data_IF_242502835558
#
_entry.id   IF_242502835558
#
_cell.length_a   1.000
_cell.length_b   1.000
_cell.length_c   1.000
_cell.angle_alpha   90.00
_cell.angle_beta   90.00
_cell.angle_gamma   90.00
#
_symmetry.space_group_name_H-M   'P 1'
#
loop_
_entity.id
_entity.type
_entity.pdbx_description
1 polymer ?
#
# COMPACT_ATOMS: atom_id res chain seq x y z
N UNK A 1 -18.89 41.05 -9.55
CA UNK A 1 -17.41 40.80 -9.39
C UNK A 1 -17.60 40.04 -7.74
N UNK A 2 -18.23 40.49 -7.30
CA UNK A 2 -18.44 39.84 -5.73
C UNK A 2 -18.74 38.00 -5.71
N UNK A 3 -19.61 37.64 -6.91
CA UNK A 3 -19.87 36.01 -6.87
C UNK A 3 -18.51 35.51 -6.74
N UNK A 4 -17.47 36.06 -7.93
CA UNK A 4 -16.21 35.66 -8.54
C UNK A 4 -15.14 35.46 -7.25
N UNK A 5 -15.09 36.55 -6.55
CA UNK A 5 -14.37 36.48 -5.23
C UNK A 5 -14.90 35.61 -4.23
N UNK A 6 -16.45 35.25 -3.85
CA UNK A 6 -16.56 34.69 -2.83
C UNK A 6 -16.55 33.29 -3.47
N UNK A 7 -16.45 32.94 -4.57
CA UNK A 7 -16.16 31.41 -5.24
C UNK A 7 -14.33 31.16 -4.62
N UNK A 8 -13.62 32.27 -4.98
CA UNK A 8 -12.07 32.49 -5.01
C UNK A 8 -11.93 31.89 -3.45
N UNK A 9 -12.83 32.98 -2.69
CA UNK A 9 -12.35 32.45 -1.05
C UNK A 9 -12.97 31.32 -0.64
N UNK A 10 -13.90 30.74 -1.17
CA UNK A 10 -14.75 29.63 -0.55
C UNK A 10 -13.25 28.26 -1.12
N UNK A 11 -12.71 28.38 -2.67
CA UNK A 11 -12.15 27.62 -2.92
C UNK A 11 -10.62 27.42 -2.29
N UNK A 12 -10.38 28.68 -2.22
CA UNK A 12 -9.30 28.55 -1.04
C UNK A 12 -9.41 27.93 0.37
N UNK A 13 -10.06 27.84 1.01
CA UNK A 13 -10.50 28.22 2.08
C UNK A 13 -10.60 26.16 2.54
N UNK A 14 -11.29 25.30 1.35
CA UNK A 14 -11.06 24.42 0.58
C UNK A 14 -10.17 23.57 0.64
N UNK A 15 -9.15 24.30 0.13
CA UNK A 15 -7.84 23.88 -0.17
C UNK A 15 -6.91 23.58 0.99
N UNK A 16 -7.13 24.71 1.97
CA UNK A 16 -6.24 24.84 2.92
C UNK A 16 -6.84 23.71 3.89
N UNK A 17 -8.40 23.41 3.98
CA UNK A 17 -8.81 22.48 4.93
C UNK A 17 -8.17 21.03 4.40
N UNK A 18 -8.51 20.83 3.00
CA UNK A 18 -7.90 19.63 2.66
C UNK A 18 -6.02 19.31 2.72
N UNK A 19 -5.59 20.58 2.71
CA UNK A 19 -3.85 20.47 3.22
C UNK A 19 -3.63 20.26 4.85
N UNK A 20 -4.20 20.70 5.79
CA UNK A 20 -4.31 20.60 7.12
C UNK A 20 -4.57 18.96 7.09
N UNK A 21 -5.86 18.70 6.71
CA UNK A 21 -6.04 16.87 6.90
C UNK A 21 -5.33 16.50 6.41
N UNK A 22 -4.59 16.66 4.97
CA UNK A 22 -3.82 15.53 4.36
C UNK A 22 -2.42 15.71 5.82
N UNK A 23 -1.64 16.96 6.12
CA UNK A 23 -0.93 17.05 7.03
C UNK A 23 -1.04 16.23 8.54
N UNK A 24 -2.80 16.66 8.80
CA UNK A 24 -2.80 16.06 10.03
C UNK A 24 -3.09 14.35 10.11
N UNK A 25 -3.18 13.40 8.88
CA UNK A 25 -3.14 12.44 8.43
C UNK A 25 -2.34 11.45 8.59
N UNK A 26 -0.79 12.43 7.63
CA UNK A 26 0.23 12.09 7.36
C UNK A 26 1.40 11.60 8.44
N UNK A 27 0.74 13.03 9.64
CA UNK A 27 1.62 12.87 11.14
C UNK A 27 1.14 12.36 12.41
N UNK A 28 -0.32 11.95 12.20
CA UNK A 28 -1.30 11.20 12.82
C UNK A 28 -0.78 10.08 13.33
N UNK A 29 -0.83 9.92 14.63
CA UNK A 29 -0.25 8.33 15.14
C UNK A 29 -1.40 7.35 14.97
N UNK A 30 -1.75 6.44 14.47
CA UNK A 30 -2.87 5.59 15.09
C UNK A 30 -2.42 4.73 16.69
N UNK A 31 -3.33 4.97 17.24
CA UNK A 31 -3.35 5.19 19.00
C UNK A 31 -4.22 4.07 19.51
N UNK A 32 -3.94 2.92 19.87
CA UNK A 32 -5.13 1.68 20.90
C UNK A 32 -4.03 0.36 20.30
N UNK A 33 -3.91 -0.08 21.24
CA UNK A 33 -3.56 -1.64 21.49
C UNK A 33 -5.04 -2.47 20.90
N UNK A 34 -4.92 -3.45 20.29
CA UNK A 34 -5.89 -4.24 19.16
C UNK A 34 -5.40 -5.75 19.49
N UNK A 35 -6.21 -6.49 19.23
CA UNK A 35 -6.33 -7.96 19.47
C UNK A 35 -6.04 -8.00 17.88
N UNK A 36 -6.55 -7.79 16.80
CA UNK A 36 -6.26 -8.16 15.70
C UNK A 36 -6.04 -6.68 14.44
N UNK A 37 -5.38 -6.74 13.63
CA UNK A 37 -5.49 -5.30 12.57
C UNK A 37 -5.52 -6.39 11.36
N UNK A 38 -6.82 -5.29 10.71
CA UNK A 38 -6.83 -6.18 9.28
C UNK A 38 -5.88 -5.33 8.13
N UNK A 39 -4.72 -6.47 7.48
CA UNK A 39 -4.36 -6.17 6.78
C UNK A 39 -4.50 -6.19 5.45
N UNK A 40 -3.93 -5.36 4.16
CA UNK A 40 -3.93 -5.57 2.70
C UNK A 40 -2.54 -5.13 2.30
N UNK A 41 -3.08 -6.36 1.59
CA UNK A 41 -1.15 -6.64 1.22
C UNK A 41 -1.62 -6.60 -0.91
N UNK A 42 -0.79 -5.67 -0.85
CA UNK A 42 -0.07 -5.27 -2.19
C UNK A 42 0.86 -7.01 -3.24
N UNK A 43 0.50 -8.08 -3.82
CA UNK A 43 1.74 -8.12 -4.37
C UNK A 43 1.73 -7.95 -5.88
N UNK A 44 2.92 -7.59 -6.04
CA UNK A 44 3.21 -7.69 -7.44
C UNK A 44 3.81 -9.14 -8.27
N UNK A 45 3.67 -8.82 -9.74
CA UNK A 45 4.14 -9.98 -10.09
C UNK A 45 5.37 -10.67 -9.83
N UNK A 46 5.46 -12.08 -9.95
CA UNK A 46 7.07 -13.01 -9.75
C UNK A 46 7.72 -12.59 -8.95
N UNK A 47 8.86 -11.89 -8.98
CA UNK A 47 9.47 -12.00 -7.70
C UNK A 47 9.09 -11.07 -5.80
N UNK A 48 8.55 -9.94 -6.77
CA UNK A 48 8.06 -9.38 -5.66
C UNK A 48 6.77 -9.81 -4.80
N UNK A 49 5.90 -10.75 -5.77
CA UNK A 49 5.09 -11.41 -4.78
C UNK A 49 5.88 -12.75 -3.91
N UNK A 50 7.00 -13.27 -4.04
CA UNK A 50 7.85 -14.22 -3.52
C UNK A 50 8.34 -13.27 -2.25
N UNK A 51 8.86 -12.05 -2.51
CA UNK A 51 9.28 -11.27 -1.32
C UNK A 51 8.21 -10.64 -0.42
N UNK A 52 6.79 -10.53 -0.93
CA UNK A 52 5.96 -10.24 0.32
C UNK A 52 5.78 -11.05 0.90
N UNK A 53 5.72 -12.35 0.19
CA UNK A 53 5.31 -13.97 0.91
C UNK A 53 6.19 -14.66 1.88
N UNK A 54 7.69 -14.21 1.84
CA UNK A 54 8.45 -14.44 2.50
C UNK A 54 8.32 -13.03 4.06
N UNK A 55 8.49 -12.05 3.46
CA UNK A 55 7.66 -11.26 4.92
C UNK A 55 6.53 -11.61 6.04
N UNK A 56 5.39 -11.84 5.06
CA UNK A 56 4.13 -12.28 5.99
C UNK A 56 4.40 -13.94 6.68
N UNK A 57 5.27 -14.54 6.29
CA UNK A 57 6.22 -15.79 7.19
C UNK A 57 6.30 -15.27 8.58
N UNK A 58 6.95 -14.00 8.16
CA UNK A 58 7.16 -13.76 10.04
C UNK A 58 6.06 -13.21 10.09
N UNK A 59 5.25 -12.54 10.07
CA UNK A 59 4.23 -11.97 10.96
C UNK A 59 2.99 -12.95 11.32
N UNK A 60 2.84 -12.61 12.87
CA UNK A 60 2.09 -13.08 13.60
C UNK A 60 0.65 -13.31 12.90
N UNK A 61 -0.45 -14.27 13.43
CA UNK A 61 -1.74 -14.26 13.03
C UNK A 61 -2.63 -12.96 14.02
N UNK A 62 -2.43 -12.23 14.72
CA UNK A 62 -3.03 -10.87 14.76
C UNK A 62 -3.14 -10.18 13.88
N UNK A 63 -2.47 -10.43 12.18
CA UNK A 63 -2.59 -9.53 11.35
C UNK A 63 -3.96 -10.17 10.73
N UNK A 64 -5.19 -10.21 10.82
CA UNK A 64 -6.25 -11.18 10.27
C UNK A 64 -7.33 -9.62 10.33
N UNK A 65 -8.69 -9.80 9.47
CA UNK A 65 -8.49 -10.91 8.43
C UNK A 65 -6.91 -9.80 7.18
N UNK A 66 -6.97 -10.83 6.48
CA UNK A 66 -5.87 -10.59 5.28
C UNK A 66 -6.34 -10.16 3.85
N UNK A 67 -6.10 -9.27 3.16
CA UNK A 67 -6.83 -8.50 1.86
C UNK A 67 -5.53 -8.48 1.08
N UNK A 68 -5.42 -9.65 0.11
CA UNK A 68 -4.44 -9.51 -0.95
C UNK A 68 -5.18 -8.77 -2.17
N UNK A 69 -4.29 -7.57 -2.52
CA UNK A 69 -4.56 -7.30 -3.95
C UNK A 69 -3.43 -7.09 -4.86
N UNK A 70 -3.94 -8.17 -6.20
CA UNK A 70 -3.40 -8.42 -7.42
C UNK A 70 -3.68 -8.02 -8.66
N UNK A 71 -2.68 -8.21 -9.27
CA UNK A 71 -2.92 -7.57 -11.12
C UNK A 71 -4.19 -8.89 -11.55
N UNK A 72 -4.88 -8.13 -12.21
CA UNK A 72 -5.84 -8.88 -13.30
C UNK A 72 -5.29 -10.16 -14.02
N UNK A 73 -4.79 -9.79 -14.52
CA UNK A 73 -3.20 -10.51 -15.37
C UNK A 73 -2.79 -11.78 -14.78
N UNK A 74 -2.14 -11.44 -13.67
CA UNK A 74 -1.54 -12.05 -12.37
C UNK A 74 -1.81 -13.73 -11.53
N UNK A 75 -2.51 -14.81 -12.34
CA UNK A 75 -2.78 -15.73 -11.57
C UNK A 75 -1.47 -16.49 -11.45
N UNK A 76 -0.53 -16.37 -11.50
CA UNK A 76 0.48 -16.74 -10.65
C UNK A 76 0.65 -16.77 -9.40
N UNK A 77 0.34 -15.56 -9.48
CA UNK A 77 0.71 -14.48 -7.67
C UNK A 77 -0.91 -15.25 -6.97
N UNK A 78 -1.85 -15.06 -7.59
CA UNK A 78 -3.00 -15.62 -7.03
C UNK A 78 -2.76 -17.05 -6.48
N UNK A 79 -1.73 -18.17 -7.39
CA UNK A 79 -1.40 -19.67 -6.82
C UNK A 79 -0.19 -19.43 -5.66
N UNK A 80 0.25 -18.24 -5.88
CA UNK A 80 1.49 -18.64 -4.55
C UNK A 80 0.99 -18.20 -2.87
N UNK A 81 0.12 -17.17 -3.24
CA UNK A 81 -1.13 -16.81 -2.30
C UNK A 81 -1.60 -17.98 -1.66
N UNK A 82 -2.63 -18.79 -2.76
CA UNK A 82 -3.18 -19.66 -1.97
C UNK A 82 -2.14 -20.73 -1.52
N UNK A 83 -1.40 -21.11 -2.04
CA UNK A 83 -0.51 -21.96 -1.66
C UNK A 83 0.02 -21.97 -0.36
N UNK A 84 0.79 -20.27 -0.33
CA UNK A 84 1.02 -19.71 1.13
C UNK A 84 0.29 -19.76 2.41
N UNK A 85 -0.89 -19.77 2.23
CA UNK A 85 -2.15 -19.57 2.78
C UNK A 85 -2.42 -21.06 3.56
N UNK A 86 -2.98 -21.72 2.38
CA UNK A 86 -2.75 -23.31 3.12
C UNK A 86 -1.57 -23.96 4.00
N UNK A 87 -0.46 -23.85 3.35
CA UNK A 87 0.54 -24.34 4.23
C UNK A 87 0.61 -23.37 5.77
N UNK A 88 0.12 -22.71 5.68
CA UNK A 88 0.01 -21.74 7.11
C UNK A 88 -1.05 -22.24 7.84
N UNK A 89 -2.17 -22.83 7.03
CA UNK A 89 -3.50 -23.42 7.83
C UNK A 89 -3.75 -24.58 8.43
N UNK A 90 -2.03 -25.33 7.80
CA UNK A 90 -1.69 -26.68 8.24
C UNK A 90 -0.99 -26.55 9.29
N UNK A 91 -0.18 -25.30 9.33
CA UNK A 91 0.95 -25.47 10.70
C UNK A 91 0.49 -25.12 11.92
N UNK A 92 -1.10 -24.32 11.40
CA UNK A 92 -1.61 -23.63 12.81
C UNK A 92 -3.33 -24.60 12.64
N UNK A 93 -3.31 -25.15 13.31
CA UNK A 93 -4.96 -25.94 13.08
C UNK A 93 -6.16 -25.46 14.18
N UNK A 94 -4.72 -24.57 15.02
CA UNK A 94 -5.76 -24.11 15.93
C UNK A 94 -6.50 -22.80 16.27
N UNK A 95 -5.90 -22.03 14.91
CA UNK A 95 -6.78 -20.47 14.56
C UNK A 95 -7.42 -21.05 14.03
N UNK A 96 -9.01 -20.55 14.10
CA UNK A 96 -9.78 -20.17 13.04
C UNK A 96 -9.60 -20.40 11.65
N UNK A 97 -9.71 -21.18 10.70
CA UNK A 97 -9.39 -20.59 8.97
C UNK A 97 -8.54 -18.98 8.69
N UNK A 98 -7.49 -18.64 8.77
CA UNK A 98 -7.51 -17.48 8.80
C UNK A 98 -7.99 -17.14 7.68
N UNK A 99 -8.87 -15.77 7.72
CA UNK A 99 -9.83 -15.78 6.77
C UNK A 99 -9.22 -15.05 5.84
N UNK A 100 -8.83 -14.72 4.81
CA UNK A 100 -8.23 -14.55 3.03
C UNK A 100 -9.20 -14.21 2.13
N UNK A 101 -8.56 -12.72 1.46
CA UNK A 101 -9.65 -12.74 0.49
C UNK A 101 -8.55 -12.16 -0.97
N UNK A 102 -8.59 -12.84 -1.91
CA UNK A 102 -7.96 -12.23 -2.98
C UNK A 102 -8.75 -11.16 -4.07
N UNK A 103 -8.23 -9.76 -4.09
CA UNK A 103 -8.70 -9.00 -4.96
C UNK A 103 -8.29 -8.69 -6.09
N UNK A 104 -8.66 -8.44 -7.26
CA UNK A 104 -7.92 -8.24 -8.76
C UNK A 104 -8.30 -6.54 -8.70
N UNK A 105 -7.54 -5.75 -9.22
CA UNK A 105 -7.64 -4.57 -10.03
C UNK A 105 -6.41 -4.80 -11.04
N UNK A 106 -7.00 -3.93 -11.74
CA UNK A 106 -6.02 -3.54 -13.04
C UNK A 106 -4.45 -2.88 -12.97
N UNK A 107 -3.73 -3.75 -13.65
CA UNK A 107 -2.40 -3.13 -13.24
C UNK A 107 -2.31 -1.45 -14.08
N UNK A 108 -1.55 -1.00 -13.13
CA UNK A 108 -0.89 0.78 -13.11
C UNK A 108 -0.48 0.83 -14.57
N UNK A 109 0.17 -0.30 -15.04
CA UNK A 109 0.97 -0.14 -16.26
C UNK A 109 1.53 -1.33 -16.72
N UNK A 110 1.28 -1.77 -18.03
CA UNK A 110 1.88 -3.34 -18.64
C UNK A 110 3.27 -2.97 -18.99
N UNK A 111 3.71 -3.87 -19.11
CA UNK A 111 5.24 -3.91 -19.98
C UNK A 111 5.23 -3.45 -21.21
N UNK A 112 5.91 -2.55 -21.96
CA UNK A 112 6.24 -1.84 -22.95
C UNK A 112 5.28 -0.69 -22.90
N UNK A 113 4.68 -0.12 -22.10
CA UNK A 113 3.64 0.69 -22.29
C UNK A 113 4.48 1.61 -22.67
N UNK A 114 3.89 3.20 -23.22
CA UNK A 114 4.56 4.80 -23.25
C UNK A 114 4.24 4.94 -21.78
N UNK A 115 4.74 6.06 -21.43
CA UNK A 115 4.91 7.00 -20.22
C UNK A 115 3.83 7.70 -20.04
N UNK A 116 3.47 8.25 -21.57
CA UNK A 116 2.17 9.09 -21.20
C UNK A 116 0.85 8.47 -20.88
N UNK A 117 0.25 7.29 -21.54
CA UNK A 117 -0.49 6.23 -21.14
C UNK A 117 -0.34 5.47 -19.92
N UNK A 118 0.90 5.11 -19.50
CA UNK A 118 0.86 5.15 -17.90
C UNK A 118 -0.21 5.71 -16.96
N UNK A 119 0.32 7.36 -17.31
CA UNK A 119 -0.17 7.87 -16.54
C UNK A 119 -2.27 8.06 -15.84
N UNK A 120 -2.67 7.33 -17.63
CA UNK A 120 -4.38 7.19 -17.82
C UNK A 120 -4.39 6.23 -16.52
N UNK A 121 -3.84 4.59 -17.52
CA UNK A 121 -3.66 3.52 -16.96
C UNK A 121 -3.54 3.64 -15.10
N UNK A 122 -2.68 4.33 -14.38
CA UNK A 122 -2.40 4.36 -13.08
C UNK A 122 -3.56 5.56 -12.71
N UNK A 123 -4.64 6.46 -13.11
CA UNK A 123 -5.77 7.04 -12.39
C UNK A 123 -7.18 5.92 -12.44
N UNK A 124 -6.74 5.28 -14.01
CA UNK A 124 -7.91 4.37 -13.87
C UNK A 124 -8.12 3.03 -12.67
N UNK A 125 -6.43 2.60 -12.51
CA UNK A 125 -6.35 1.95 -11.32
C UNK A 125 -6.82 2.51 -9.97
N UNK A 126 -6.28 3.93 -10.00
CA UNK A 126 -6.40 4.74 -8.83
C UNK A 126 -8.16 4.28 -8.55
N UNK A 127 -8.75 5.14 -9.69
CA UNK A 127 -10.39 4.80 -9.34
C UNK A 127 -11.58 3.56 -8.93
N UNK A 128 -10.66 2.80 -9.48
CA UNK A 128 -11.19 1.14 -9.06
C UNK A 128 -10.33 0.94 -7.94
N UNK A 129 -9.20 1.72 -7.20
CA UNK A 129 -9.14 1.00 -6.29
C UNK A 129 -9.56 1.49 -4.97
N UNK A 130 -9.73 2.89 -5.07
CA UNK A 130 -10.64 3.50 -3.87
C UNK A 130 -12.10 3.13 -3.41
N UNK A 131 -12.79 2.52 -4.74
CA UNK A 131 -14.59 1.54 -3.82
C UNK A 131 -13.66 0.21 -3.08
N UNK A 132 -12.62 -0.19 -3.20
CA UNK A 132 -12.25 -1.48 -2.85
C UNK A 132 -12.00 -1.02 -1.75
N UNK A 133 -10.62 -0.13 -1.72
CA UNK A 133 -9.89 0.14 -0.41
C UNK A 133 -10.91 0.87 0.69
N UNK A 134 -11.95 1.47 0.18
CA UNK A 134 -13.21 1.91 0.96
C UNK A 134 -14.05 0.86 1.54
N UNK A 135 -14.52 0.04 0.76
CA UNK A 135 -15.20 -1.61 1.42
C UNK A 135 -13.95 -2.01 2.37
N UNK A 136 -13.35 -2.22 1.92
CA UNK A 136 -12.21 -3.42 3.11
C UNK A 136 -11.87 -2.74 4.36
N UNK A 137 -11.64 -1.23 4.11
CA UNK A 137 -11.30 -0.05 5.28
C UNK A 137 -10.01 -1.05 6.12
N UNK A 138 -8.71 -1.33 5.43
CA UNK A 138 -7.88 -2.00 6.32
C UNK A 138 -7.13 -1.08 7.54
N UNK A 139 -6.35 -1.67 8.43
CA UNK A 139 -5.85 -1.04 9.44
C UNK A 139 -4.50 -0.53 8.87
N UNK A 140 -3.80 -1.85 8.02
CA UNK A 140 -2.58 -1.83 7.57
C UNK A 140 -2.45 -1.77 6.40
N UNK A 141 -1.81 -1.53 5.38
CA UNK A 141 -1.34 -1.56 3.93
C UNK A 141 0.04 -2.14 3.87
N UNK A 142 0.46 -2.99 3.40
CA UNK A 142 1.71 -3.63 3.16
C UNK A 142 1.69 -3.64 1.46
N UNK A 143 2.95 -3.09 1.15
CA UNK A 143 3.22 -3.13 -0.24
C UNK A 143 5.14 -3.19 -0.28
N UNK A 144 5.34 -3.81 -1.87
CA UNK A 144 6.75 -3.78 -1.71
C UNK A 144 6.89 -3.47 -3.68
N UNK A 145 7.37 -2.42 -4.07
CA UNK A 145 7.66 -2.52 -5.62
C UNK A 145 6.70 -2.12 -6.69
N UNK A 146 5.79 -2.88 -6.53
CA UNK A 146 5.18 -2.93 -8.28
C UNK A 146 4.51 -1.03 -8.22
N UNK A 147 4.06 -1.05 -9.82
CA UNK A 147 3.63 0.45 -9.75
C UNK A 147 2.35 0.12 -9.33
N UNK A 148 2.09 -0.64 -8.84
CA UNK A 148 0.04 -1.32 -8.65
C UNK A 148 0.26 -0.60 -6.92
N UNK A 149 0.84 -0.24 -6.55
CA UNK A 149 1.33 -0.16 -4.78
C UNK A 149 0.62 1.47 -4.68
N UNK A 150 0.76 2.19 -5.86
CA UNK A 150 1.17 3.56 -5.83
C UNK A 150 -0.47 4.21 -5.56
N UNK A 151 -1.54 3.48 -6.69
CA UNK A 151 -3.12 3.87 -6.07
C UNK A 151 -3.47 3.19 -5.15
N UNK A 152 -3.49 1.82 -4.58
CA UNK A 152 -3.84 1.16 -3.10
C UNK A 152 -3.33 2.36 -2.47
N UNK A 153 -1.96 2.62 -2.29
CA UNK A 153 -1.28 3.54 -0.68
C UNK A 153 -2.34 4.78 -0.91
N UNK A 154 -2.23 5.69 -2.23
CA UNK A 154 -3.03 6.72 -2.36
C UNK A 154 -4.47 6.54 -1.78
N UNK A 155 -5.45 5.57 -2.46
CA UNK A 155 -6.45 5.25 -2.20
C UNK A 155 -6.63 5.57 0.25
N UNK A 156 -5.59 4.83 -0.03
CA UNK A 156 -5.53 4.54 1.41
C UNK A 156 -5.48 5.81 2.54
N UNK A 157 -4.76 6.41 1.64
CA UNK A 157 -4.06 7.86 2.37
C UNK A 157 -5.64 9.07 2.09
N UNK A 158 -6.52 8.84 1.24
CA UNK A 158 -7.54 9.46 0.99
C UNK A 158 -8.98 8.95 1.84
N UNK A 159 -8.71 7.75 2.66
CA UNK A 159 -9.89 7.38 3.77
C UNK A 159 -9.62 8.10 4.20
N UNK A 160 -8.17 8.71 4.58
CA UNK A 160 -7.96 8.97 5.92
C UNK A 160 -8.05 10.82 5.86
N UNK A 161 -8.03 11.59 4.68
CA UNK A 161 -8.07 12.69 4.40
C UNK A 161 -9.70 12.97 4.40
N UNK A 162 -10.38 12.04 4.34
CA UNK A 162 -11.98 11.87 4.07
C UNK A 162 -12.47 12.23 5.69
N UNK A 163 -11.46 11.38 6.23
CA UNK A 163 -11.43 11.47 7.49
C UNK A 163 -12.35 10.14 7.76
N UNK A 164 -12.54 9.45 7.07
CA UNK A 164 -13.23 7.96 6.90
C UNK A 164 -12.47 6.98 8.21
N UNK A 165 -11.05 6.89 7.68
CA UNK A 165 -10.10 6.05 8.59
C UNK A 165 -8.81 6.06 8.12
N UNK A 166 -7.82 6.12 9.31
CA UNK A 166 -6.28 6.48 9.58
C UNK A 166 -5.98 5.00 8.77
N UNK A 167 -5.04 4.49 7.65
CA UNK A 167 -4.63 3.51 7.35
C UNK A 167 -3.08 3.46 7.27
N UNK A 168 -2.45 2.83 8.11
CA UNK A 168 -0.97 2.86 7.86
C UNK A 168 -0.72 2.05 6.67
N UNK A 169 0.42 2.79 6.18
CA UNK A 169 0.91 2.61 5.10
C UNK A 169 2.47 2.30 5.08
N UNK A 170 2.78 0.54 5.12
CA UNK A 170 4.67 0.22 5.28
C UNK A 170 4.47 0.12 3.97
N UNK A 171 5.76 0.59 3.21
CA UNK A 171 6.40 0.27 1.78
C UNK A 171 7.78 -0.67 2.24
N UNK A 172 7.76 -1.55 1.57
CA UNK A 172 9.00 -2.09 1.81
C UNK A 172 9.74 -1.82 0.33
N UNK A 173 10.81 -1.71 0.47
CA UNK A 173 11.96 -1.69 -0.82
C UNK A 173 12.18 -3.03 -1.06
N UNK A 174 12.25 -2.87 -2.67
CA UNK A 174 13.18 -4.55 -3.39
C UNK A 174 14.25 -4.42 -3.09
N UNK A 175 14.61 -5.76 -2.34
CA UNK A 175 16.14 -6.35 -2.43
C UNK A 175 17.20 -5.95 -3.34
N UNK A 176 16.20 -6.00 -4.94
CA UNK A 176 16.92 -5.62 -6.01
C UNK A 176 17.40 -4.18 -6.20
N UNK A 177 16.94 -3.36 -5.05
CA UNK A 177 17.31 -2.24 -5.60
C UNK A 177 18.40 -1.72 -4.31
N UNK A 178 19.67 -1.60 -4.53
CA UNK A 178 21.05 -1.16 -3.85
C UNK A 178 21.05 0.06 -3.73
N UNK A 179 21.00 0.78 -4.59
CA UNK A 179 21.63 2.34 -5.00
C UNK A 179 20.78 3.44 -4.48
N UNK A 180 19.46 2.65 -5.31
CA UNK A 180 18.74 3.87 -5.50
C UNK A 180 17.49 3.30 -5.46
N UNK A 181 16.41 3.94 -4.95
CA UNK A 181 15.19 3.46 -5.00
C UNK A 181 14.11 3.89 -6.21
N UNK A 182 13.22 2.52 -6.42
CA UNK A 182 12.35 2.29 -6.98
C UNK A 182 11.28 3.90 -7.33
N UNK A 183 10.69 4.07 -8.62
CA UNK A 183 10.32 4.89 -9.17
C UNK A 183 8.96 4.84 -8.36
N UNK A 184 8.44 3.80 -7.76
CA UNK A 184 6.93 3.51 -6.58
C UNK A 184 7.49 3.77 -5.44
N UNK A 185 8.81 3.76 -4.96
CA UNK A 185 9.66 4.29 -3.97
C UNK A 185 9.78 5.37 -3.59
N UNK A 186 9.95 6.13 -4.48
CA UNK A 186 10.53 7.43 -5.03
C UNK A 186 9.39 8.53 -4.11
N UNK A 187 7.59 7.88 -4.97
CA UNK A 187 6.49 8.55 -4.60
C UNK A 187 6.41 8.29 -2.76
N UNK A 188 6.43 6.99 -2.76
CA UNK A 188 5.51 5.81 -1.57
C UNK A 188 6.30 6.47 -0.25
N UNK A 189 8.02 6.62 -0.66
CA UNK A 189 8.31 7.63 0.70
C UNK A 189 7.92 8.20 1.81
N UNK A 190 7.52 9.64 0.94
CA UNK A 190 6.88 10.56 1.19
C UNK A 190 5.76 10.26 1.87
N UNK A 191 4.68 9.35 1.26
CA UNK A 191 3.31 9.23 1.42
C UNK A 191 3.13 7.77 2.34
N UNK A 192 3.93 7.24 2.92
CA UNK A 192 3.96 6.01 3.64
C UNK A 192 4.81 6.31 5.34
N UNK A 193 3.94 5.93 6.25
CA UNK A 193 4.13 6.01 7.36
C UNK A 193 5.27 5.30 7.86
N UNK A 194 6.03 4.28 7.23
CA UNK A 194 7.04 3.71 7.39
C UNK A 194 7.05 3.29 5.59
N UNK A 195 8.91 3.33 5.96
CA UNK A 195 9.46 2.93 4.67
C UNK A 195 11.01 2.05 5.04
N UNK A 196 10.67 1.16 4.44
CA UNK A 196 11.59 0.09 4.98
C UNK A 196 12.67 -0.25 3.69
N UNK A 197 13.67 -0.08 4.15
CA UNK A 197 14.95 -0.72 2.94
C UNK A 197 15.60 -1.66 3.41
N UNK A 198 16.49 -2.33 2.49
CA UNK A 198 17.22 -3.74 2.87
C UNK A 198 18.68 -3.49 2.87
N UNK A 199 19.22 -2.12 1.83
CA UNK A 199 20.71 -1.10 2.09
C UNK A 199 20.95 -0.60 2.83
N UNK A 200 21.91 -0.49 3.43
CA UNK A 200 22.58 0.69 4.23
C UNK A 200 22.79 2.11 3.53
N UNK A 201 23.22 1.69 2.18
CA UNK A 201 23.86 2.75 1.40
C UNK A 201 22.12 3.59 0.93
N UNK A 202 21.25 2.68 0.90
CA UNK A 202 19.67 3.40 0.74
C UNK A 202 19.35 4.07 2.37
N UNK A 203 19.40 3.77 3.20
CA UNK A 203 19.61 4.00 4.71
C UNK A 203 20.27 5.57 4.85
N UNK A 204 21.55 5.39 4.40
CA UNK A 204 22.41 7.01 3.94
C UNK A 204 21.36 8.02 3.23
N UNK A 205 21.44 7.30 1.93
CA UNK A 205 21.07 8.66 1.25
C UNK A 205 19.41 8.99 1.26
N UNK A 206 18.55 7.98 2.22
CA UNK A 206 17.44 8.63 2.73
C UNK A 206 17.17 7.98 3.91
N UNK A 207 17.18 9.26 4.87
CA UNK A 207 17.64 9.23 6.05
C UNK A 207 15.97 8.79 7.00
N UNK A 208 14.92 9.02 6.65
CA UNK A 208 13.81 9.15 7.01
C UNK A 208 13.34 7.25 7.39
N UNK A 209 14.12 6.50 5.95
CA UNK A 209 13.60 5.10 6.01
C UNK A 209 14.45 4.70 7.22
N UNK A 210 13.73 3.17 7.33
CA UNK A 210 14.24 1.95 8.53
C UNK A 210 14.56 1.37 7.64
N UNK A 211 16.32 0.86 8.60
CA UNK A 211 16.98 0.04 7.74
C UNK A 211 16.81 -1.21 8.82
N UNK A 212 16.50 -2.80 8.47
CA UNK A 212 15.90 -3.78 8.98
C UNK A 212 16.99 -5.14 8.37
N UNK A 213 17.46 -4.10 7.70
CA UNK A 213 18.73 -5.30 6.78
C UNK A 213 17.82 -6.23 5.74
N UNK A 214 18.47 -7.40 5.35
CA UNK A 214 17.73 -8.09 4.36
C UNK A 214 17.15 -9.31 5.22
N UNK A 215 15.51 -8.39 4.99
CA UNK A 215 14.49 -9.62 5.70
C UNK A 215 13.74 -10.29 4.90
N UNK A 216 14.20 -10.34 3.34
CA UNK A 216 13.45 -10.93 2.17
C UNK A 216 14.80 -11.80 1.48
#
# INVERSE_FOLDING_TARGET
MAGALILAAAGGAVAVFLALRLWAVLHSRVSGPRESLSLLVVAGSGGHTTEILRLLESLSNAYSPRHYVIADTDEMSAHKINSFELNRADRDPSTTFPEYFIHRIPRSREVHQSWLSTVLTTLYSMWLSFPLTHRVKPDLVLCNGPGTCVPICISALLLGILGIKKVIIVYVESICRVEDLSLSGKILFHLSDYFIVQWPTLKEKYPKSVYLGRIV
#
